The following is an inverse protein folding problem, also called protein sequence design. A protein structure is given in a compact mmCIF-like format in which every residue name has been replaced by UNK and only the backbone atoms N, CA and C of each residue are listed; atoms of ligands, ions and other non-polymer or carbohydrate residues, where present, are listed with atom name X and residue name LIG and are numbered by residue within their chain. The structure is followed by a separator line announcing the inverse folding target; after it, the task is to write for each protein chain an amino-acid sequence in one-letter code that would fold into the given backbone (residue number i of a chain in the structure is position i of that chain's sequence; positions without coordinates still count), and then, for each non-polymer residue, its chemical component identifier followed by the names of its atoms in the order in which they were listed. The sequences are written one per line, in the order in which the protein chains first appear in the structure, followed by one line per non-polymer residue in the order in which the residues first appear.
data_IF_906630272623
#
_entry.id   IF_906630272623
#
_cell.length_a   1.000
_cell.length_b   1.000
_cell.length_c   1.000
_cell.angle_alpha   90.00
_cell.angle_beta   90.00
_cell.angle_gamma   90.00
#
_symmetry.space_group_name_H-M   'P 1'
#
loop_
_entity.id
_entity.type
_entity.pdbx_description
1 polymer ?
#
# COMPACT_ATOMS: atom_id res chain seq x y z
N UNK A 1 -11.09 -14.16 -11.83
CA UNK A 1 -10.91 -12.71 -10.90
C UNK A 1 -9.75 -11.83 -11.42
N UNK A 2 -9.79 -11.07 -12.68
CA UNK A 2 -8.68 -10.56 -12.79
C UNK A 2 -9.02 -9.26 -13.65
N UNK A 3 -9.42 -7.96 -12.56
CA UNK A 3 -10.10 -6.86 -13.43
C UNK A 3 -9.33 -5.44 -11.91
N UNK A 4 -8.06 -6.05 -12.09
CA UNK A 4 -7.56 -4.97 -11.33
C UNK A 4 -7.03 -4.12 -11.68
N UNK A 5 -7.26 -2.74 -12.45
CA UNK A 5 -6.80 -1.02 -12.54
C UNK A 5 -6.66 -1.49 -13.89
N UNK A 6 -6.98 -1.37 -15.13
CA UNK A 6 -7.37 -0.88 -16.19
C UNK A 6 -6.59 0.96 -15.81
N UNK A 7 -5.59 1.64 -16.65
CA UNK A 7 -5.32 2.71 -16.91
C UNK A 7 -5.37 3.52 -15.85
N UNK A 8 -4.36 4.15 -14.81
CA UNK A 8 -3.53 5.39 -15.07
C UNK A 8 -2.38 5.60 -14.62
N UNK A 9 -1.22 4.62 -13.97
CA UNK A 9 -0.12 4.91 -13.74
C UNK A 9 0.41 4.12 -13.91
N UNK A 10 2.23 3.90 -14.70
CA UNK A 10 2.90 2.94 -15.21
C UNK A 10 4.01 2.20 -13.88
N UNK A 11 3.98 2.66 -12.83
CA UNK A 11 5.02 3.03 -11.38
C UNK A 11 4.09 1.61 -10.76
N UNK A 12 2.79 1.91 -10.05
CA UNK A 12 2.25 1.12 -9.74
C UNK A 12 1.61 -0.33 -10.17
N UNK A 13 1.89 -0.63 -11.29
CA UNK A 13 2.01 -1.81 -12.03
C UNK A 13 3.33 -2.16 -11.98
N UNK A 14 4.40 -1.84 -12.23
CA UNK A 14 5.50 -2.05 -11.69
C UNK A 14 6.18 -2.68 -10.37
N UNK A 15 5.21 -1.57 -9.41
CA UNK A 15 5.74 -2.31 -7.87
C UNK A 15 4.89 -3.31 -7.83
N UNK A 16 3.62 -3.35 -8.16
CA UNK A 16 2.96 -4.86 -8.65
C UNK A 16 3.00 -5.91 -8.87
N UNK A 17 3.76 -5.83 -9.61
CA UNK A 17 4.67 -7.01 -10.71
C UNK A 17 5.78 -7.15 -9.86
N UNK A 18 6.82 -6.42 -9.17
CA UNK A 18 7.82 -6.59 -8.65
C UNK A 18 7.40 -7.10 -7.50
N UNK A 19 6.22 -6.54 -6.80
CA UNK A 19 6.19 -7.42 -5.26
C UNK A 19 5.46 -8.44 -5.31
N UNK A 20 4.37 -8.63 -6.43
CA UNK A 20 3.99 -9.83 -6.61
C UNK A 20 5.22 -10.94 -6.92
N UNK A 21 6.33 -10.78 -7.69
CA UNK A 21 6.92 -11.69 -8.15
C UNK A 21 8.08 -12.02 -6.59
N UNK A 22 8.22 -10.94 -5.10
CA UNK A 22 7.86 -10.75 -4.43
C UNK A 22 7.38 -11.30 -3.55
N UNK A 23 6.92 -12.71 -3.33
CA UNK A 23 6.27 -13.53 -1.96
C UNK A 23 7.37 -13.10 -0.91
N UNK A 24 8.43 -12.61 -0.96
CA UNK A 24 9.30 -11.88 0.50
C UNK A 24 9.03 -10.80 0.55
N UNK A 25 8.12 -9.95 0.18
CA UNK A 25 8.38 -8.52 0.98
C UNK A 25 7.55 -8.55 1.76
N UNK A 26 8.36 -8.17 3.13
CA UNK A 26 7.50 -8.68 4.42
C UNK A 26 7.93 -7.05 5.10
N UNK A 27 8.50 -5.94 4.59
CA UNK A 27 8.52 -5.04 4.86
C UNK A 27 8.62 -3.67 3.92
N UNK A 28 7.47 -2.81 3.50
CA UNK A 28 7.36 -1.60 2.98
C UNK A 28 7.67 -0.94 3.64
N UNK A 29 8.64 0.89 3.45
CA UNK A 29 8.41 1.73 4.06
C UNK A 29 7.95 2.78 2.95
N UNK A 30 7.09 3.80 2.87
CA UNK A 30 6.63 4.93 2.32
C UNK A 30 6.93 6.12 3.03
N UNK A 31 7.97 6.79 2.34
CA UNK A 31 8.39 7.96 2.49
C UNK A 31 7.85 9.24 1.77
N UNK A 32 7.36 10.47 2.34
CA UNK A 32 6.84 11.51 1.99
C UNK A 32 7.51 11.76 0.65
N UNK A 33 8.14 11.46 0.03
CA UNK A 33 9.26 11.85 -1.07
C UNK A 33 8.98 10.88 -2.26
N UNK A 34 8.22 9.87 -2.19
CA UNK A 34 7.95 9.06 -2.74
C UNK A 34 6.06 8.61 -3.01
N UNK A 35 5.65 9.54 -2.07
CA UNK A 35 4.07 9.65 -2.29
C UNK A 35 3.43 10.32 -3.59
N UNK A 36 3.03 9.77 -4.05
CA UNK A 36 2.56 10.60 -5.36
C UNK A 36 1.24 11.46 -5.11
N UNK A 37 1.14 12.32 -5.92
CA UNK A 37 0.05 13.50 -5.49
C UNK A 37 -0.97 13.15 -4.84
N UNK A 38 -1.58 14.02 -3.83
CA UNK A 38 -2.59 13.55 -2.57
C UNK A 38 -3.44 12.31 -2.78
N UNK A 39 -4.34 12.80 -3.84
CA UNK A 39 -5.09 12.11 -4.45
C UNK A 39 -4.97 10.96 -4.85
N UNK A 40 -4.00 10.20 -5.30
CA UNK A 40 -3.81 8.75 -5.89
C UNK A 40 -3.30 8.10 -4.36
N UNK A 41 -2.91 8.57 -3.04
CA UNK A 41 -2.26 8.17 -2.29
C UNK A 41 -3.10 6.89 -1.51
N UNK A 42 -4.24 7.46 -1.27
CA UNK A 42 -5.20 6.17 -0.16
C UNK A 42 -5.30 5.32 -0.95
N UNK A 43 -5.40 5.07 -2.26
CA UNK A 43 -6.06 4.16 -3.57
C UNK A 43 -4.68 3.78 -3.56
N UNK A 44 -3.52 3.89 -3.78
CA UNK A 44 -2.08 3.28 -4.24
C UNK A 44 -1.90 2.32 -2.85
N UNK A 45 -1.94 3.10 -0.95
CA UNK A 45 -1.92 2.67 0.03
C UNK A 45 -2.76 0.99 0.43
N UNK A 46 -4.19 0.83 -0.07
CA UNK A 46 -4.96 0.27 -0.53
C UNK A 46 -4.54 -0.91 -1.13
N UNK A 47 -3.73 -0.87 -2.56
CA UNK A 47 -3.39 -1.38 -3.35
C UNK A 47 -2.21 -2.42 -2.51
N UNK A 48 -1.43 -1.43 -2.19
CA UNK A 48 -0.43 -2.33 -1.25
C UNK A 48 -0.71 -3.50 -0.33
N UNK A 49 -2.03 -3.01 0.52
CA UNK A 49 -2.37 -3.78 1.75
C UNK A 49 -3.25 -4.68 1.23
N UNK A 50 -3.67 -5.30 0.06
CA UNK A 50 -4.57 -5.98 -0.60
C UNK A 50 -3.62 -6.94 -1.94
N UNK A 51 -2.58 -6.20 -2.29
CA UNK A 51 -1.89 -7.36 -2.98
C UNK A 51 -0.64 -8.08 -2.57
N UNK A 52 -0.10 -7.68 -1.32
CA UNK A 52 1.17 -8.09 -0.43
C UNK A 52 0.30 -8.99 0.26
N UNK A 53 0.84 -10.53 0.30
CA UNK A 53 -0.18 -11.51 1.58
C UNK A 53 1.26 -11.94 2.90
N UNK A 54 2.55 -11.62 1.66
CA UNK A 54 3.55 -11.30 3.43
C UNK A 54 4.18 -10.61 3.54
N UNK A 55 3.98 -9.61 3.12
CA UNK A 55 3.92 -8.03 4.12
C UNK A 55 3.51 -8.20 5.33
N UNK A 56 4.33 -7.58 6.70
CA UNK A 56 4.41 -8.13 8.09
C UNK A 56 4.39 -6.35 8.35
N UNK A 57 5.41 -5.84 7.55
CA UNK A 57 5.46 -3.91 8.59
C UNK A 57 4.84 -3.42 7.15
N UNK A 58 4.23 -2.18 7.57
CA UNK A 58 4.28 -1.07 6.54
C UNK A 58 3.72 0.30 7.49
N UNK A 59 5.17 1.00 6.76
CA UNK A 59 5.62 2.09 7.23
C UNK A 59 5.37 2.91 6.56
N UNK A 60 4.43 4.24 6.88
CA UNK A 60 3.80 5.42 6.49
C UNK A 60 4.41 6.33 6.89
N UNK A 61 5.61 7.57 6.65
CA UNK A 61 6.25 8.72 6.67
C UNK A 61 5.40 9.72 6.38
N UNK A 62 4.19 9.57 6.78
CA UNK A 62 3.48 11.18 6.27
C UNK A 62 2.06 11.28 7.30
N UNK A 63 1.87 12.56 7.39
CA UNK A 63 0.79 13.18 8.38
C UNK A 63 -0.44 12.69 7.22
N UNK A 64 -0.86 12.19 8.40
CA UNK A 64 -2.62 11.91 7.45
C UNK A 64 -3.48 12.47 8.78
N UNK A 65 -4.55 13.14 8.45
CA UNK A 65 -6.03 13.41 9.15
C UNK A 65 -6.12 11.49 9.77
N UNK A 66 -7.03 11.74 10.90
CA UNK A 66 -7.64 11.07 11.73
C UNK A 66 -9.01 10.64 11.16
N UNK A 67 -9.17 10.89 10.03
CA UNK A 67 -10.54 10.09 9.06
C UNK A 67 -9.56 9.58 7.87
N UNK A 68 -8.07 9.63 7.27
CA UNK A 68 -7.62 8.98 6.86
C UNK A 68 -6.95 7.49 7.70
N UNK A 69 -6.29 7.72 8.44
CA UNK A 69 -5.80 6.61 9.01
C UNK A 69 -7.01 5.65 9.81
N UNK A 70 -8.08 6.28 10.13
CA UNK A 70 -9.25 5.22 10.30
C UNK A 70 -9.26 4.02 9.51
N UNK A 71 -9.52 5.06 8.38
CA UNK A 71 -9.81 4.12 6.87
C UNK A 71 -8.71 3.30 6.50
N UNK A 72 -7.28 3.15 6.47
CA UNK A 72 -6.35 2.26 6.13
C UNK A 72 -6.56 1.45 6.97
N UNK A 73 -6.94 1.87 8.48
CA UNK A 73 -6.52 0.65 9.80
C UNK A 73 -8.02 -0.38 9.36
N UNK A 74 -8.78 0.31 8.93
CA UNK A 74 -10.18 -0.53 8.71
C UNK A 74 -10.26 -1.43 7.45
N UNK A 75 -9.42 -1.33 6.45
CA UNK A 75 -9.24 -1.70 5.60
C UNK A 75 -8.70 -3.15 5.37
N UNK A 76 -9.32 -3.90 4.28
CA UNK A 76 -9.15 -5.33 4.49
C UNK A 76 -7.51 -5.35 4.15
N UNK A 77 -7.26 -6.54 4.50
CA UNK A 77 -5.31 -6.68 4.46
C UNK A 77 -5.03 -8.06 3.78
N UNK A 78 -4.25 -8.25 2.89
CA UNK A 78 -4.03 -9.77 2.43
C UNK A 78 -3.22 -10.81 3.42
N UNK A 79 -2.55 -9.64 4.40
CA UNK A 79 -1.39 -10.58 4.90
C UNK A 79 -2.59 -10.12 6.39
N UNK A 80 -2.61 -11.25 7.07
CA UNK A 80 -3.10 -11.03 8.49
C UNK A 80 -2.47 -10.58 10.05
N UNK A 81 -1.09 -10.82 9.82
CA UNK A 81 -0.14 -10.57 10.56
C UNK A 81 0.70 -8.97 10.32
N UNK A 82 -0.40 -8.16 9.17
CA UNK A 82 0.15 -6.49 9.25
C UNK A 82 -0.20 -5.66 9.89
N UNK A 83 1.04 -5.23 10.49
CA UNK A 83 1.55 -3.88 11.08
C UNK A 83 1.53 -2.90 10.73
N UNK A 84 0.62 -1.60 10.63
CA UNK A 84 0.86 -0.51 10.09
C UNK A 84 1.15 0.35 10.97
N UNK A 85 2.02 1.40 10.83
CA UNK A 85 2.67 1.93 11.62
C UNK A 85 3.28 3.59 10.98
N UNK A 86 2.73 4.39 11.83
CA UNK A 86 2.70 6.09 10.98
C UNK A 86 4.00 6.30 12.11
N UNK A 87 4.45 7.31 10.80
CA UNK A 87 5.86 8.01 11.66
C UNK A 87 5.90 9.81 11.10
#
# INVERSE_FOLDING_TARGET
MGDCLDRQSKLPEKLLRVAQTLDLLHTLILSDAFMWNDKNLLPGIKVFLACFPTLQKFIIGRDFNLKTIKEILHFPRASPKLEIIFI
#
